data_IF_413340180013
#
_entry.id   IF_413340180013
#
_cell.length_a   1.000
_cell.length_b   1.000
_cell.length_c   1.000
_cell.angle_alpha   90.00
_cell.angle_beta   90.00
_cell.angle_gamma   90.00
#
_symmetry.space_group_name_H-M   'P 1'
#
loop_
_entity.id
_entity.type
_entity.pdbx_description
1 polymer ?
#
# COMPACT_ATOMS: atom_id res chain seq x y z
N UNK A 1 48.06 20.70 9.74
CA UNK A 1 47.36 21.22 10.32
C UNK A 1 46.41 20.52 9.65
N UNK A 2 45.45 20.24 10.26
CA UNK A 2 44.29 18.90 9.70
C UNK A 2 43.14 20.12 9.53
N UNK A 3 42.32 20.45 8.26
CA UNK A 3 41.37 21.64 7.71
C UNK A 3 40.12 21.36 8.78
N UNK A 4 39.15 22.17 9.30
CA UNK A 4 37.96 21.71 10.16
C UNK A 4 37.35 21.77 9.76
N UNK A 5 36.96 21.79 8.23
CA UNK A 5 35.75 22.27 6.94
C UNK A 5 35.04 20.97 6.52
N UNK A 6 35.34 19.23 7.06
CA UNK A 6 34.66 18.57 6.40
C UNK A 6 33.42 17.47 6.91
N UNK A 7 33.07 18.30 7.71
CA UNK A 7 31.72 16.88 8.73
C UNK A 7 30.18 17.56 9.39
N UNK A 8 30.12 18.47 8.55
CA UNK A 8 29.06 19.08 8.84
C UNK A 8 28.43 18.53 7.65
N UNK A 9 26.94 17.64 7.45
CA UNK A 9 26.64 17.89 6.38
C UNK A 9 25.48 19.04 6.27
N UNK A 10 25.14 19.63 5.55
CA UNK A 10 24.42 20.99 5.30
C UNK A 10 22.81 20.82 5.55
N UNK A 11 22.79 21.17 6.58
CA UNK A 11 21.30 21.89 7.06
C UNK A 11 20.16 21.46 5.90
N UNK A 12 20.33 21.64 4.58
CA UNK A 12 20.19 21.64 3.64
C UNK A 12 19.70 20.30 3.19
N UNK A 13 20.30 19.23 3.96
CA UNK A 13 20.07 17.94 3.28
C UNK A 13 18.98 17.56 4.06
N UNK A 14 18.47 17.72 5.42
CA UNK A 14 17.86 17.05 6.45
C UNK A 14 16.25 17.54 5.64
N UNK A 15 16.31 19.03 5.14
CA UNK A 15 14.33 19.17 4.03
C UNK A 15 14.28 18.94 2.98
N UNK A 16 15.05 17.67 2.40
CA UNK A 16 14.80 17.26 1.17
C UNK A 16 14.43 16.60 1.13
N UNK A 17 13.21 15.89 0.38
CA UNK A 17 12.54 14.26 0.41
C UNK A 17 12.88 13.49 0.36
N UNK A 18 12.96 11.92 1.12
CA UNK A 18 13.61 10.90 0.66
C UNK A 18 13.91 10.62 -1.12
N UNK A 19 12.68 10.80 -1.32
CA UNK A 19 12.64 10.67 -3.45
C UNK A 19 14.12 11.03 -4.06
N UNK A 20 14.57 12.57 -3.50
CA UNK A 20 15.64 13.17 -4.11
C UNK A 20 16.80 12.66 -2.62
N UNK A 21 16.93 11.87 -1.87
CA UNK A 21 17.79 11.48 -1.57
C UNK A 21 18.29 12.01 -0.29
N UNK A 22 16.94 12.49 0.23
CA UNK A 22 16.99 13.10 2.10
C UNK A 22 16.88 11.91 3.20
N UNK A 23 16.83 12.31 4.32
CA UNK A 23 16.82 11.45 5.15
C UNK A 23 15.35 11.09 5.89
N UNK A 24 14.65 9.66 5.74
CA UNK A 24 13.86 9.17 6.12
C UNK A 24 13.93 9.23 7.70
N UNK A 25 14.75 9.09 8.92
CA UNK A 25 15.06 9.65 9.98
C UNK A 25 15.37 11.13 10.16
N UNK A 26 14.51 11.88 10.07
CA UNK A 26 14.37 13.05 9.75
C UNK A 26 13.30 13.36 11.50
N UNK A 27 13.47 14.51 12.21
CA UNK A 27 12.51 15.04 13.28
C UNK A 27 11.18 15.06 12.62
N UNK A 28 10.13 14.54 13.54
CA UNK A 28 8.77 14.95 12.74
C UNK A 28 8.12 16.04 12.72
N UNK A 29 8.17 16.63 11.50
CA UNK A 29 7.56 18.18 11.62
C UNK A 29 6.25 18.22 12.08
N UNK A 30 5.62 19.16 12.48
CA UNK A 30 4.17 18.96 12.54
C UNK A 30 3.63 19.02 11.30
N UNK A 31 3.75 19.92 10.47
CA UNK A 31 3.42 20.15 9.02
C UNK A 31 3.37 19.26 8.54
N UNK A 32 4.15 17.67 8.96
CA UNK A 32 4.33 16.25 8.15
C UNK A 32 3.62 15.48 8.72
N UNK A 33 3.42 15.46 9.99
CA UNK A 33 2.09 15.01 11.26
C UNK A 33 1.22 14.98 10.18
N UNK A 34 0.88 16.43 9.82
CA UNK A 34 -0.68 16.90 9.86
C UNK A 34 -0.64 16.80 8.60
N UNK A 35 0.00 16.45 7.59
CA UNK A 35 -0.21 16.01 6.03
C UNK A 35 -0.34 14.65 6.19
N UNK A 36 0.02 13.53 6.68
CA UNK A 36 -0.13 12.09 7.33
C UNK A 36 -1.59 11.92 7.64
N UNK A 37 -1.68 13.26 8.70
CA UNK A 37 -2.88 12.68 9.67
C UNK A 37 -4.05 13.04 8.71
N UNK A 38 -3.70 13.82 7.50
CA UNK A 38 -5.00 13.81 6.57
C UNK A 38 -5.43 13.11 5.83
N UNK A 39 -4.02 12.08 5.46
CA UNK A 39 -4.51 11.48 4.09
C UNK A 39 -5.28 10.21 5.22
N UNK A 40 -4.75 9.41 6.15
CA UNK A 40 -4.78 8.93 7.01
C UNK A 40 -6.46 9.15 7.39
N UNK A 41 -6.40 10.06 7.51
CA UNK A 41 -8.01 10.40 8.01
C UNK A 41 -9.35 10.48 7.19
N UNK A 42 -8.46 10.66 5.97
CA UNK A 42 -9.47 10.21 4.32
C UNK A 42 -9.53 8.91 4.40
N UNK A 43 -9.00 8.34 4.23
CA UNK A 43 -8.70 6.60 4.67
C UNK A 43 -9.53 6.01 5.16
N UNK A 44 -9.61 6.57 6.53
CA UNK A 44 -10.22 5.68 7.54
C UNK A 44 -11.24 6.04 7.53
N UNK A 45 -12.49 7.17 7.20
CA UNK A 45 -13.74 7.93 6.96
C UNK A 45 -14.07 6.63 5.82
N UNK A 46 -14.32 6.04 4.92
CA UNK A 46 -15.10 5.26 4.24
C UNK A 46 -14.67 3.30 5.50
N UNK A 47 -13.67 3.35 5.55
CA UNK A 47 -13.20 1.49 6.32
C UNK A 47 -14.40 0.93 6.73
N UNK A 48 -15.06 1.49 7.79
CA UNK A 48 -15.61 0.78 8.48
C UNK A 48 -17.30 0.51 7.32
N UNK A 49 -17.78 1.64 6.20
CA UNK A 49 -18.69 0.74 5.50
C UNK A 49 -18.06 0.03 4.45
N UNK A 50 -16.66 -0.01 4.04
CA UNK A 50 -16.46 -0.91 2.98
C UNK A 50 -15.62 -2.48 4.17
N UNK A 51 -15.39 -2.47 4.70
CA UNK A 51 -15.80 -4.10 6.21
C UNK A 51 -17.19 -4.46 6.34
N UNK A 52 -17.93 -3.20 5.84
CA UNK A 52 -19.28 -3.47 5.96
C UNK A 52 -20.68 -4.15 4.70
N UNK A 53 -19.73 -3.87 3.99
CA UNK A 53 -20.15 -3.52 2.65
C UNK A 53 -19.93 -4.81 1.86
N UNK A 54 -20.63 -5.66 1.21
CA UNK A 54 -21.02 -6.69 -0.15
C UNK A 54 -19.92 -6.03 -1.18
N UNK A 55 -18.73 -6.54 -0.82
CA UNK A 55 -17.90 -6.09 -2.47
C UNK A 55 -18.00 -7.26 -3.30
N UNK A 56 -16.76 -7.05 -4.38
CA UNK A 56 -17.49 -7.84 -5.62
C UNK A 56 -17.76 -9.20 -5.72
N UNK A 57 -18.51 -9.78 -6.04
CA UNK A 57 -18.83 -11.64 -5.42
C UNK A 57 -17.65 -12.64 -5.66
N UNK A 58 -17.56 -11.60 -7.15
CA UNK A 58 -16.67 -12.72 -8.61
C UNK A 58 -14.45 -12.32 -7.85
N UNK A 59 -14.47 -11.00 -7.08
CA UNK A 59 -13.15 -11.30 -6.85
C UNK A 59 -13.18 -11.24 -5.66
N UNK A 60 -13.54 -11.06 -4.64
CA UNK A 60 -13.95 -11.76 -3.37
C UNK A 60 -13.73 -12.85 -3.30
N UNK A 61 -15.05 -14.13 -4.27
CA UNK A 61 -14.42 -14.95 -3.80
C UNK A 61 -13.51 -15.71 -4.71
N UNK A 62 -12.73 -15.35 -6.04
CA UNK A 62 -11.72 -15.89 -6.70
C UNK A 62 -10.74 -15.93 -5.27
N UNK A 63 -10.21 -14.66 -4.53
CA UNK A 63 -9.49 -14.20 -3.81
C UNK A 63 -9.24 -15.02 -2.55
N UNK A 64 -10.46 -15.33 -2.24
CA UNK A 64 -10.49 -16.18 -0.88
C UNK A 64 -10.80 -17.67 -1.27
N UNK A 65 -11.03 -18.15 -2.61
CA UNK A 65 -11.29 -19.74 -2.75
C UNK A 65 -9.74 -20.42 -3.63
N UNK A 66 -9.14 -19.43 -4.44
CA UNK A 66 -7.65 -20.24 -5.09
C UNK A 66 -6.68 -19.71 -3.89
N UNK A 67 -6.28 -18.58 -2.91
CA UNK A 67 -5.69 -19.10 -2.13
C UNK A 67 -6.01 -20.39 -1.20
N UNK A 68 -6.90 -20.82 -0.90
CA UNK A 68 -7.44 -21.87 -0.35
C UNK A 68 -7.01 -22.95 -0.87
N UNK A 69 -7.15 -23.21 -2.17
CA UNK A 69 -6.90 -24.70 -3.18
C UNK A 69 -5.06 -24.60 -3.08
N UNK A 70 -4.27 -23.36 -3.65
CA UNK A 70 -2.90 -23.39 -3.01
C UNK A 70 -2.81 -23.82 -1.42
N UNK A 71 -2.91 -23.48 -0.91
CA UNK A 71 -3.25 -24.14 0.95
C UNK A 71 -3.10 -25.57 0.36
N UNK A 72 -4.55 -25.48 0.32
CA UNK A 72 -4.54 -27.67 -0.33
C UNK A 72 -3.66 -28.41 -1.27
N UNK A 73 -2.41 -27.51 -1.43
CA UNK A 73 -1.51 -27.89 -2.90
C UNK A 73 -1.62 -28.01 -4.13
N UNK A 74 -2.83 -27.53 -4.18
CA UNK A 74 -2.92 -27.36 -6.20
C UNK A 74 -2.20 -26.15 -6.99
N UNK A 75 -1.71 -26.34 -8.04
CA UNK A 75 -1.16 -25.48 -8.55
C UNK A 75 -1.85 -24.48 -9.84
N UNK A 76 -1.55 -23.41 -9.27
CA UNK A 76 -2.50 -21.71 -10.12
C UNK A 76 -1.78 -22.94 -11.86
N UNK A 77 -2.59 -22.13 -12.70
CA UNK A 77 -2.74 -22.33 -13.94
C UNK A 77 -2.40 -24.13 -14.59
N UNK A 78 -2.38 -25.29 -13.80
CA UNK A 78 -2.64 -26.30 -13.65
C UNK A 78 -4.06 -26.89 -13.33
N UNK A 79 -4.11 -26.68 -11.93
CA UNK A 79 -5.21 -27.33 -11.59
C UNK A 79 -6.37 -26.42 -11.49
N UNK A 80 -6.32 -25.09 -11.89
CA UNK A 80 -7.31 -23.93 -12.01
C UNK A 80 -7.16 -22.32 -12.82
N UNK A 81 -7.59 -22.01 -13.59
CA UNK A 81 -7.28 -21.23 -14.61
C UNK A 81 -6.82 -19.95 -13.51
N UNK A 82 -5.47 -19.27 -13.43
CA UNK A 82 -5.54 -17.81 -12.55
C UNK A 82 -5.18 -16.62 -13.70
N UNK A 83 -5.60 -15.63 -14.04
CA UNK A 83 -5.21 -14.87 -15.21
C UNK A 83 -3.85 -13.69 -14.90
N UNK A 84 -3.52 -14.08 -13.36
CA UNK A 84 -2.04 -13.44 -12.92
C UNK A 84 -1.46 -14.32 -12.73
N UNK A 85 0.03 -13.61 -12.57
CA UNK A 85 1.29 -14.24 -11.80
C UNK A 85 0.57 -14.85 -10.72
N UNK A 86 0.98 -16.20 -11.08
CA UNK A 86 0.70 -17.15 -10.08
C UNK A 86 1.43 -16.85 -8.16
N UNK A 87 2.30 -15.97 -7.95
CA UNK A 87 3.19 -15.80 -7.21
C UNK A 87 2.15 -14.68 -6.21
N UNK A 88 0.90 -13.92 -6.61
CA UNK A 88 -0.02 -13.38 -6.24
C UNK A 88 -0.51 -13.82 -5.23
N UNK A 89 -1.25 -14.97 -5.66
CA UNK A 89 -1.88 -16.51 -4.61
C UNK A 89 -1.20 -17.16 -3.51
N UNK A 90 0.44 -16.80 -3.99
CA UNK A 90 1.33 -17.79 -3.18
C UNK A 90 1.48 -16.81 -1.33
N UNK A 91 1.31 -15.33 -1.62
CA UNK A 91 1.68 -14.73 -0.85
C UNK A 91 0.30 -14.30 -0.18
N UNK A 92 -0.88 -14.04 -0.89
CA UNK A 92 -2.00 -13.77 -0.29
C UNK A 92 -2.16 -15.70 0.56
N UNK A 93 -2.04 -16.84 -0.06
CA UNK A 93 -2.18 -17.91 0.40
C UNK A 93 -1.35 -18.06 2.28
N UNK A 94 0.19 -17.48 2.09
CA UNK A 94 0.36 -17.30 3.34
C UNK A 94 0.42 -16.74 4.32
N UNK A 95 -0.22 -15.11 3.86
CA UNK A 95 -1.00 -14.42 4.73
C UNK A 95 -2.50 -15.24 5.46
N UNK A 96 -3.02 -16.18 4.67
CA UNK A 96 -3.94 -16.75 4.94
C UNK A 96 -3.61 -17.96 6.30
N UNK A 97 -2.44 -18.69 5.96
CA UNK A 97 -1.44 -19.39 6.59
C UNK A 97 -0.92 -18.79 8.18
N UNK A 98 -1.14 -17.75 8.35
CA UNK A 98 -0.74 -17.05 9.45
C UNK A 98 -2.07 -16.28 10.23
N UNK A 99 -3.16 -15.72 9.35
CA UNK A 99 -3.71 -14.76 9.75
C UNK A 99 -5.38 -15.57 9.77
N UNK A 100 -5.40 -16.73 9.04
CA UNK A 100 -6.59 -17.26 8.69
C UNK A 100 -7.66 -16.98 7.46
N UNK A 101 -8.26 -17.44 6.91
CA UNK A 101 -8.92 -17.34 5.22
C UNK A 101 -10.06 -17.24 5.23
N UNK A 102 -10.49 -15.90 6.54
CA UNK A 102 -11.54 -15.16 6.14
C UNK A 102 -11.66 -13.85 5.34
N UNK A 103 -13.05 -13.69 5.53
CA UNK A 103 -13.21 -12.11 4.25
C UNK A 103 -12.32 -11.29 5.24
N UNK A 104 -12.53 -10.92 6.14
CA UNK A 104 -12.07 -9.87 7.14
C UNK A 104 -10.19 -9.92 6.70
N UNK A 105 -10.42 -11.30 7.06
CA UNK A 105 -8.26 -11.35 6.89
C UNK A 105 -7.98 -10.85 5.45
N UNK A 106 -8.76 -10.89 4.51
CA UNK A 106 -8.46 -10.91 2.76
C UNK A 106 -8.79 -9.05 3.03
N UNK A 107 -9.77 -8.59 3.12
CA UNK A 107 -9.52 -7.10 2.96
C UNK A 107 -8.90 -6.33 3.95
N UNK A 108 -8.25 -6.74 5.13
CA UNK A 108 -6.97 -6.40 5.77
C UNK A 108 -5.88 -6.80 4.55
N UNK A 109 -5.86 -7.81 3.78
CA UNK A 109 -4.49 -7.58 2.80
C UNK A 109 -4.60 -7.01 2.12
N UNK A 110 -5.88 -6.45 1.70
CA UNK A 110 -6.45 -5.52 0.38
C UNK A 110 -5.96 -4.24 1.08
N UNK A 111 -6.13 -3.97 2.06
CA UNK A 111 -5.77 -2.53 2.36
C UNK A 111 -4.52 -2.15 2.73
N UNK A 112 -3.94 -3.24 3.26
CA UNK A 112 -2.29 -3.31 3.37
C UNK A 112 -1.84 -2.98 2.16
N UNK A 113 -1.80 -3.42 0.92
CA UNK A 113 -2.00 -2.98 -0.70
C UNK A 113 -2.12 -1.84 -1.26
N UNK A 114 -3.44 -1.14 -0.86
CA UNK A 114 -3.59 -0.15 -0.93
C UNK A 114 -3.16 0.79 -0.34
N UNK A 115 -2.78 0.71 1.18
CA UNK A 115 -1.55 2.05 1.78
C UNK A 115 -0.51 1.69 1.06
N UNK A 116 0.22 0.61 0.88
CA UNK A 116 1.38 0.70 -0.30
C UNK A 116 1.63 1.79 -1.53
N UNK A 117 0.11 1.91 -2.32
CA UNK A 117 0.35 2.61 -3.05
C UNK A 117 -0.01 3.93 -2.58
N UNK A 118 -0.77 4.29 -1.81
CA UNK A 118 -1.80 5.80 -1.46
C UNK A 118 0.01 6.48 -1.10
N UNK A 119 1.20 5.52 0.05
CA UNK A 119 2.14 6.10 0.12
C UNK A 119 3.30 6.11 -0.63
N UNK A 120 3.11 5.16 -1.72
CA UNK A 120 4.37 5.27 -2.33
C UNK A 120 3.71 6.58 -3.12
N UNK A 121 2.69 7.05 -3.71
CA UNK A 121 2.67 8.27 -4.56
C UNK A 121 2.97 9.12 -3.57
N UNK A 122 2.18 9.38 -2.08
CA UNK A 122 2.61 10.51 -1.37
C UNK A 122 4.02 10.47 -1.45
N UNK A 123 4.59 10.06 -1.43
CA UNK A 123 6.33 9.81 -1.36
C UNK A 123 7.02 10.56 -2.31
N UNK A 124 6.50 9.87 -3.29
CA UNK A 124 6.82 10.14 -5.38
C UNK A 124 6.49 12.05 -5.32
N UNK A 125 5.33 12.00 -4.51
CA UNK A 125 4.83 13.84 -4.81
C UNK A 125 5.57 14.45 -3.62
N UNK A 126 5.94 13.62 -2.97
CA UNK A 126 6.83 15.35 -2.14
C UNK A 126 7.70 15.92 -2.84
N UNK A 127 8.93 15.51 -3.65
CA UNK A 127 9.38 15.97 -4.55
C UNK A 127 9.08 17.63 -5.06
N UNK A 128 7.76 17.71 -5.08
CA UNK A 128 7.04 19.01 -5.81
C UNK A 128 6.30 19.45 -4.61
N UNK A 129 6.64 19.46 -3.37
CA UNK A 129 6.28 19.76 -2.00
C UNK A 129 5.49 19.48 -1.13
N UNK A 130 4.59 19.44 0.22
CA UNK A 130 3.83 18.83 0.47
C UNK A 130 2.50 18.89 0.34
N UNK A 131 1.63 19.85 -0.39
CA UNK A 131 0.34 20.01 -0.90
C UNK A 131 0.06 18.88 -1.75
N UNK A 132 1.22 19.09 -2.83
CA UNK A 132 1.02 17.95 -3.92
C UNK A 132 0.88 16.84 -3.50
N UNK A 133 1.44 16.54 -2.44
CA UNK A 133 1.95 14.92 -2.36
C UNK A 133 0.69 14.80 -1.45
N UNK A 134 0.17 15.49 -0.71
CA UNK A 134 -1.29 15.18 -0.25
C UNK A 134 -2.52 15.38 -0.94
N UNK A 135 -2.36 16.44 -2.05
CA UNK A 135 -3.49 16.07 -3.08
C UNK A 135 -3.31 14.86 -4.27
N UNK A 136 -2.12 14.47 -4.40
CA UNK A 136 -2.05 13.10 -5.19
C UNK A 136 -2.52 11.82 -4.05
N UNK A 137 -2.10 11.80 -3.03
CA UNK A 137 -2.34 10.85 -1.60
C UNK A 137 -4.27 10.87 -2.13
N UNK A 138 -4.82 11.44 -1.29
CA UNK A 138 -6.28 12.09 -1.50
C UNK A 138 -7.03 11.45 -3.28
N UNK A 139 -6.52 12.36 -4.19
CA UNK A 139 -6.77 11.44 -5.27
C UNK A 139 -6.52 9.98 -5.65
N UNK A 140 -5.35 9.62 -5.27
CA UNK A 140 -5.83 7.93 -5.13
C UNK A 140 -6.11 7.14 -4.30
N UNK A 141 -6.16 7.38 -2.86
CA UNK A 141 -7.17 7.11 -2.26
C UNK A 141 -8.81 6.95 -2.55
N UNK A 142 -9.47 7.95 -3.18
CA UNK A 142 -10.47 8.22 -3.70
C UNK A 142 -10.93 7.02 -5.31
N UNK A 143 -9.60 7.11 -6.33
CA UNK A 143 -9.43 6.13 -7.41
C UNK A 143 -8.99 4.53 -7.03
N UNK A 144 -8.67 4.31 -5.41
CA UNK A 144 -8.20 2.58 -5.18
C UNK A 144 -10.03 2.16 -4.43
N UNK A 145 -10.28 3.15 -3.34
CA UNK A 145 -10.59 2.91 -2.60
C UNK A 145 -12.56 2.40 -2.94
N UNK A 146 -12.51 3.23 -4.21
CA UNK A 146 -13.90 3.41 -4.76
C UNK A 146 -14.25 2.54 -5.42
N UNK A 147 -13.79 2.32 -6.27
CA UNK A 147 -14.24 0.87 -7.30
C UNK A 147 -13.69 -0.25 -7.20
N UNK A 148 -12.58 -0.24 -6.16
CA UNK A 148 -12.38 -1.63 -5.99
C UNK A 148 -12.86 -2.36 -4.86
N UNK A 149 -13.00 -1.43 -3.84
CA UNK A 149 -13.00 -1.83 -2.38
C UNK A 149 -11.98 -2.27 -1.15
N UNK A 150 -11.76 -3.21 -0.92
CA UNK A 150 -10.94 -3.51 -0.34
C UNK A 150 -10.17 -5.42 -0.49
N UNK A 151 -11.15 -5.50 -1.55
CA UNK A 151 -10.43 -6.73 -2.15
C UNK A 151 -9.39 -6.69 -2.35
N UNK A 152 -8.45 -7.61 -1.99
CA UNK A 152 -7.40 -8.26 -2.22
C UNK A 152 -7.05 -8.68 -3.50
N UNK A 153 -6.87 -7.52 -4.33
CA UNK A 153 -6.81 -7.53 -5.60
C UNK A 153 -5.24 -8.29 -6.12
N UNK A 154 -4.93 -9.07 -7.15
CA UNK A 154 -3.21 -9.53 -7.41
C UNK A 154 -2.70 -8.55 -8.21
N UNK A 155 -2.99 -7.69 -9.01
CA UNK A 155 -2.21 -6.53 -9.57
C UNK A 155 -2.15 -5.63 -8.86
N UNK A 156 -2.40 -5.31 -7.48
CA UNK A 156 -2.32 -4.38 -6.34
C UNK A 156 -1.23 -4.54 -5.99
N UNK A 157 -1.06 -5.40 -5.50
CA UNK A 157 0.36 -5.36 -4.60
C UNK A 157 1.71 -5.78 -5.57
N UNK A 158 1.67 -5.72 -6.24
CA UNK A 158 2.37 -5.59 -7.84
C UNK A 158 2.99 -4.12 -7.99
N UNK A 159 1.92 -2.89 -8.13
CA UNK A 159 2.02 -1.86 -8.82
C UNK A 159 2.14 -1.55 -6.95
N UNK A 160 2.01 -1.70 -5.95
CA UNK A 160 2.35 -1.29 -4.66
C UNK A 160 3.55 -1.36 -4.89
N UNK A 161 4.40 -2.38 -4.88
CA UNK A 161 5.83 -2.84 -4.69
C UNK A 161 6.86 -2.26 -5.84
N UNK A 162 5.88 -2.17 -7.42
CA UNK A 162 7.11 -1.44 -8.65
C UNK A 162 6.86 0.51 -8.17
N UNK A 163 5.90 0.91 -7.74
CA UNK A 163 5.77 1.84 -7.22
C UNK A 163 6.97 2.49 -5.88
N UNK A 164 7.77 1.59 -5.10
CA UNK A 164 8.44 1.30 -4.38
C UNK A 164 9.95 1.49 -4.26
#
# INVERSE_FOLDING_TARGET
MPDPALDDPPAHRADLPFVLGGCVRGRPQPRSILSVGIVLAVIALPLRGLFLATGSSMEEGFMLAFPQRVLAGDVPNVDFLHLYGPFSLHVLAGWYWVFGDTLESQRVFGLLQHLGIIFALFALARAWGRRTAVVSAVTVTLLVLTPIGLSALAWEGAVALGLW
#
